data_IF_923029538267
#
_entry.id   IF_923029538267
#
_cell.length_a   1.000
_cell.length_b   1.000
_cell.length_c   1.000
_cell.angle_alpha   90.00
_cell.angle_beta   90.00
_cell.angle_gamma   90.00
#
_symmetry.space_group_name_H-M   'P 1'
#
loop_
_entity.id
_entity.type
_entity.pdbx_description
1 polymer ?
#
# COMPACT_ATOMS: atom_id res chain seq x y z
N UNK A 1 33.62 -22.13 -8.72
CA UNK A 1 33.08 -20.93 -8.58
C UNK A 1 32.27 -20.97 -9.96
N UNK A 2 30.95 -21.28 -9.53
CA UNK A 2 30.12 -20.94 -11.13
C UNK A 2 30.14 -19.75 -11.99
N UNK A 3 30.82 -19.50 -12.93
CA UNK A 3 30.49 -17.95 -13.47
C UNK A 3 29.36 -17.85 -13.80
N UNK A 4 28.78 -17.28 -12.88
CA UNK A 4 28.05 -16.25 -12.73
C UNK A 4 27.52 -15.42 -14.21
N UNK A 5 27.06 -15.44 -14.69
CA UNK A 5 27.28 -14.47 -15.90
C UNK A 5 25.66 -13.31 -16.14
N UNK A 6 26.73 -12.36 -15.61
CA UNK A 6 25.51 -11.63 -15.26
C UNK A 6 24.84 -11.01 -16.39
N UNK A 7 23.47 -10.92 -16.50
CA UNK A 7 22.66 -10.81 -17.23
C UNK A 7 22.87 -8.91 -17.97
N UNK A 8 23.15 -8.96 -19.12
CA UNK A 8 22.91 -7.62 -19.68
C UNK A 8 22.82 -6.68 -19.06
N UNK A 9 23.10 -5.36 -19.18
CA UNK A 9 22.33 -4.36 -18.73
C UNK A 9 23.44 -2.85 -18.82
N UNK A 10 22.61 -1.64 -18.55
CA UNK A 10 23.20 -0.46 -19.21
C UNK A 10 25.10 -0.36 -17.53
N UNK A 11 25.59 0.46 -18.31
CA UNK A 11 26.60 0.70 -17.69
C UNK A 11 26.54 2.13 -17.17
N UNK A 12 26.21 1.69 -15.34
CA UNK A 12 25.93 2.94 -14.64
C UNK A 12 26.87 4.31 -14.24
N UNK A 13 26.36 4.76 -13.59
CA UNK A 13 27.98 6.02 -13.05
C UNK A 13 28.74 5.00 -11.73
N UNK A 14 29.94 5.32 -11.61
CA UNK A 14 30.63 4.77 -10.56
C UNK A 14 30.15 4.59 -9.60
N UNK A 15 29.83 5.67 -8.29
CA UNK A 15 29.33 5.83 -7.45
C UNK A 15 28.12 5.30 -7.76
N UNK A 16 27.03 5.85 -7.93
CA UNK A 16 25.44 5.80 -7.84
C UNK A 16 24.74 4.22 -8.75
N UNK A 17 25.68 4.03 -9.69
CA UNK A 17 24.94 3.09 -10.20
C UNK A 17 24.15 3.50 -11.40
N UNK A 18 23.05 2.98 -11.46
CA UNK A 18 22.17 3.85 -12.36
C UNK A 18 20.93 4.16 -11.58
N UNK A 19 20.84 4.84 -10.42
CA UNK A 19 20.03 6.10 -9.85
C UNK A 19 19.63 7.18 -10.26
N UNK A 20 20.79 7.78 -10.82
CA UNK A 20 20.37 9.23 -11.39
C UNK A 20 19.51 8.76 -12.69
N UNK A 21 19.35 7.32 -13.16
CA UNK A 21 18.22 7.01 -14.28
C UNK A 21 17.18 7.03 -13.74
N UNK A 22 17.06 6.09 -12.50
CA UNK A 22 16.04 6.16 -11.86
C UNK A 22 15.22 7.78 -11.53
N UNK A 23 15.77 8.73 -10.90
CA UNK A 23 15.79 10.02 -10.88
C UNK A 23 14.65 10.61 -11.98
N UNK A 24 15.07 10.71 -13.16
CA UNK A 24 14.62 11.25 -13.87
C UNK A 24 13.08 11.03 -14.72
N UNK A 25 13.64 9.75 -15.34
CA UNK A 25 12.29 9.10 -16.18
C UNK A 25 12.68 7.55 -15.74
N UNK A 26 11.56 7.14 -14.83
CA UNK A 26 12.18 5.41 -14.27
C UNK A 26 11.42 4.87 -15.64
N UNK A 27 10.06 4.99 -15.81
CA UNK A 27 9.39 4.13 -17.16
C UNK A 27 10.23 3.91 -18.34
N UNK A 28 10.28 5.52 -18.79
CA UNK A 28 11.15 5.50 -20.20
C UNK A 28 12.55 4.77 -19.70
N UNK A 29 13.01 4.94 -18.83
CA UNK A 29 14.50 4.23 -18.59
C UNK A 29 14.12 2.62 -18.58
N UNK A 30 13.28 1.88 -17.37
CA UNK A 30 13.09 0.76 -17.84
C UNK A 30 12.55 0.24 -18.92
N UNK A 31 12.05 0.94 -20.69
CA UNK A 31 11.76 0.47 -21.65
C UNK A 31 12.21 0.54 -22.18
N UNK A 32 13.20 1.59 -22.37
CA UNK A 32 14.69 1.37 -22.76
C UNK A 32 15.59 0.49 -22.66
N UNK A 33 15.79 -0.27 -21.14
CA UNK A 33 16.60 -1.00 -21.09
C UNK A 33 15.76 -2.78 -21.58
N UNK A 34 14.77 -2.46 -21.40
CA UNK A 34 13.96 -3.85 -22.00
C UNK A 34 14.41 -3.88 -23.34
N UNK A 35 14.36 -2.91 -24.26
CA UNK A 35 14.29 -2.65 -25.88
C UNK A 35 15.73 -2.95 -26.06
N UNK A 36 16.64 -2.49 -25.34
CA UNK A 36 18.26 -2.65 -25.70
C UNK A 36 19.00 -4.21 -25.67
N UNK A 37 18.36 -4.53 -23.60
CA UNK A 37 18.94 -5.93 -23.20
C UNK A 37 17.74 -6.70 -23.09
N UNK A 38 16.82 -6.76 -23.30
CA UNK A 38 16.05 -7.82 -23.70
C UNK A 38 15.37 -7.93 -22.05
N UNK A 39 14.59 -9.08 -21.68
CA UNK A 39 13.78 -9.77 -20.53
C UNK A 39 14.40 -9.62 -19.10
N UNK A 40 15.45 -9.70 -19.30
CA UNK A 40 16.66 -9.79 -18.08
C UNK A 40 18.06 -9.09 -18.07
N UNK A 41 17.60 -8.02 -17.40
CA UNK A 41 18.39 -6.64 -17.31
C UNK A 41 19.22 -6.52 -15.94
N UNK A 42 20.99 -6.77 -15.92
CA UNK A 42 21.30 -6.29 -14.77
C UNK A 42 21.52 -4.70 -14.89
N UNK A 43 20.95 -4.47 -13.01
CA UNK A 43 21.49 -2.98 -12.83
C UNK A 43 21.81 -3.27 -11.80
N UNK A 44 22.79 -1.43 -11.02
CA UNK A 44 23.21 -1.41 -10.00
C UNK A 44 22.54 -0.03 -9.48
N UNK A 45 21.93 -0.40 -8.45
CA UNK A 45 21.44 1.06 -7.22
C UNK A 45 22.83 1.40 -6.32
N UNK A 46 23.52 2.01 -6.23
CA UNK A 46 24.23 2.83 -6.04
C UNK A 46 25.40 1.14 -5.47
N UNK A 47 25.19 0.94 -4.69
CA UNK A 47 26.04 -0.45 -4.02
C UNK A 47 24.77 -1.67 -3.88
N UNK A 48 23.95 -1.16 -4.25
CA UNK A 48 23.23 -2.49 -4.53
C UNK A 48 22.90 -3.20 -5.50
N UNK A 49 23.15 -4.47 -6.16
CA UNK A 49 22.69 -4.91 -6.85
C UNK A 49 21.44 -5.37 -7.61
N UNK A 50 21.01 -5.01 -8.43
CA UNK A 50 18.98 -5.39 -8.89
C UNK A 50 19.15 -5.84 -10.36
N UNK A 51 17.95 -6.42 -10.29
CA UNK A 51 17.58 -7.37 -11.95
C UNK A 51 16.09 -7.21 -12.41
N UNK A 52 16.07 -6.56 -13.31
CA UNK A 52 14.95 -5.61 -14.05
C UNK A 52 14.21 -6.85 -14.43
N UNK A 53 13.02 -7.47 -14.33
CA UNK A 53 13.05 -8.50 -15.05
C UNK A 53 11.15 -8.04 -16.24
N UNK A 54 11.24 -8.28 -17.23
CA UNK A 54 10.17 -8.07 -18.02
C UNK A 54 9.22 -9.27 -19.12
N UNK A 55 9.32 -10.19 -18.69
CA UNK A 55 8.80 -11.54 -19.39
C UNK A 55 7.69 -11.83 -18.21
N UNK A 56 6.97 -12.81 -18.91
CA UNK A 56 5.55 -13.11 -17.62
C UNK A 56 5.76 -14.57 -17.28
N UNK A 57 7.12 -15.16 -18.00
CA UNK A 57 7.73 -16.36 -17.59
C UNK A 57 8.50 -16.09 -16.29
N UNK A 58 8.93 -15.07 -15.88
CA UNK A 58 10.29 -14.47 -14.95
C UNK A 58 8.88 -13.81 -13.70
N UNK A 59 8.06 -13.11 -13.94
CA UNK A 59 7.18 -13.01 -12.66
C UNK A 59 6.52 -13.93 -12.67
N UNK A 60 6.05 -15.36 -13.29
CA UNK A 60 5.55 -16.35 -12.93
C UNK A 60 6.40 -17.20 -11.64
N UNK A 61 7.95 -16.81 -12.25
CA UNK A 61 8.73 -17.92 -11.46
C UNK A 61 8.81 -17.10 -10.50
N UNK A 62 8.90 -15.80 -9.90
CA UNK A 62 9.45 -14.89 -9.10
C UNK A 62 8.38 -15.23 -8.17
N UNK A 63 7.19 -15.03 -8.78
CA UNK A 63 5.70 -14.76 -7.81
C UNK A 63 5.09 -16.01 -7.33
N UNK A 64 5.24 -17.01 -8.48
CA UNK A 64 4.35 -18.02 -8.27
C UNK A 64 5.27 -19.59 -7.44
N UNK A 65 6.32 -19.93 -8.76
CA UNK A 65 6.66 -21.05 -8.48
C UNK A 65 7.77 -20.89 -7.58
N UNK A 66 8.51 -20.18 -7.71
CA UNK A 66 9.80 -19.64 -6.72
C UNK A 66 9.56 -18.73 -5.05
N UNK A 67 7.93 -18.24 -5.20
CA UNK A 67 8.04 -17.17 -4.24
C UNK A 67 8.59 -17.33 -2.96
N UNK A 68 8.80 -18.56 -2.51
CA UNK A 68 9.70 -18.97 -1.43
C UNK A 68 11.06 -18.32 -1.35
N UNK A 69 11.95 -18.05 -2.33
CA UNK A 69 13.27 -18.47 -2.24
C UNK A 69 13.25 -16.44 -2.38
N UNK A 70 12.28 -15.81 -2.82
CA UNK A 70 11.84 -14.11 -2.99
C UNK A 70 11.59 -13.67 -1.46
N UNK A 71 11.76 -12.71 -1.01
CA UNK A 71 11.35 -11.70 0.18
C UNK A 71 10.83 -10.58 -0.44
N UNK A 72 10.03 -9.68 0.37
CA UNK A 72 10.18 -8.28 0.14
C UNK A 72 10.59 -7.49 0.15
N UNK A 73 11.80 -8.13 1.78
CA UNK A 73 12.26 -7.65 2.69
C UNK A 73 13.53 -6.24 2.39
N UNK A 74 13.06 -5.41 1.24
CA UNK A 74 14.12 -4.90 0.91
C UNK A 74 14.97 -3.17 1.44
N UNK A 75 15.73 -2.70 1.21
CA UNK A 75 15.99 -1.30 2.01
C UNK A 75 14.40 -0.42 1.86
N UNK A 76 14.21 -0.54 0.76
CA UNK A 76 13.18 0.16 0.15
C UNK A 76 12.02 0.19 1.01
N UNK A 77 11.37 -1.43 1.43
CA UNK A 77 10.23 -1.46 2.39
C UNK A 77 10.69 -0.80 3.71
N UNK A 78 11.84 -0.83 4.29
CA UNK A 78 12.05 -0.02 5.32
C UNK A 78 11.06 1.40 6.11
N UNK A 79 11.32 1.79 4.77
CA UNK A 79 11.01 3.56 4.75
C UNK A 79 8.92 3.39 5.22
N UNK A 80 8.09 1.93 4.49
CA UNK A 80 6.89 2.53 4.94
C UNK A 80 6.16 1.63 6.47
N UNK A 81 7.14 0.89 6.97
CA UNK A 81 6.72 0.11 8.13
C UNK A 81 6.53 0.52 9.02
N UNK A 82 7.22 1.85 9.61
CA UNK A 82 6.14 2.82 10.58
C UNK A 82 4.82 3.32 10.42
N UNK A 83 4.43 3.71 9.04
CA UNK A 83 3.01 3.65 8.74
C UNK A 83 1.91 2.46 8.43
N UNK A 84 2.45 1.17 7.82
CA UNK A 84 2.30 0.02 7.58
C UNK A 84 2.46 -1.15 8.72
N UNK A 85 3.02 -0.52 9.47
CA UNK A 85 3.70 -1.61 10.54
C UNK A 85 3.79 -3.45 9.91
N UNK A 86 3.10 -4.49 10.26
CA UNK A 86 3.55 -5.45 10.01
C UNK A 86 1.98 -5.94 9.04
N UNK A 87 1.85 -6.14 7.95
CA UNK A 87 0.51 -6.06 7.42
C UNK A 87 1.17 -6.91 6.29
N UNK A 88 -0.47 -7.25 5.79
CA UNK A 88 -0.15 -8.32 4.48
C UNK A 88 0.60 -7.80 3.55
N UNK A 89 0.83 -6.12 3.49
CA UNK A 89 1.56 -5.75 2.98
C UNK A 89 3.13 -6.22 3.23
N UNK A 90 3.31 -5.89 4.32
CA UNK A 90 5.08 -5.79 4.64
C UNK A 90 5.24 -7.27 5.08
N UNK A 91 4.58 -7.72 5.60
CA UNK A 91 5.11 -9.44 6.09
C UNK A 91 5.36 -10.57 5.16
N UNK A 92 6.33 -11.69 5.83
CA UNK A 92 6.69 -12.34 5.03
C UNK A 92 5.87 -13.75 5.49
N UNK A 93 6.57 -14.86 4.59
CA UNK A 93 6.31 -16.02 5.41
C UNK A 93 5.32 -16.60 6.02
N UNK A 94 5.02 -17.36 6.69
CA UNK A 94 4.07 -18.00 7.89
C UNK A 94 3.28 -16.52 8.62
N UNK A 95 3.68 -15.58 8.88
CA UNK A 95 3.03 -13.80 9.62
C UNK A 95 2.30 -13.89 7.92
N UNK A 96 2.84 -13.68 7.16
CA UNK A 96 2.23 -13.38 5.82
C UNK A 96 0.78 -13.70 5.28
N UNK A 97 0.66 -15.64 5.30
CA UNK A 97 0.33 -16.50 4.96
C UNK A 97 -0.72 -16.46 6.14
N UNK A 98 -0.45 -16.40 7.44
CA UNK A 98 -1.69 -16.34 8.44
C UNK A 98 -2.74 -15.34 8.17
N UNK A 99 -2.11 -14.02 8.48
CA UNK A 99 -2.82 -12.70 7.94
C UNK A 99 -3.68 -12.66 6.55
N UNK A 100 -3.25 -12.98 5.68
CA UNK A 100 -3.71 -13.26 4.02
C UNK A 100 -5.14 -14.73 4.26
N UNK A 101 -4.99 -15.25 5.06
CA UNK A 101 -6.13 -16.29 5.64
C UNK A 101 -7.22 -15.89 6.26
N UNK A 102 -6.88 -14.97 7.55
CA UNK A 102 -7.72 -14.08 8.14
C UNK A 102 -8.39 -13.29 7.19
N UNK A 103 -7.81 -12.49 6.32
CA UNK A 103 -8.69 -11.69 5.60
C UNK A 103 -9.49 -12.30 4.24
N UNK A 104 -8.63 -12.98 3.59
CA UNK A 104 -9.34 -14.00 2.83
C UNK A 104 -10.92 -14.12 2.47
N UNK A 105 -11.95 -14.19 3.81
CA UNK A 105 -12.99 -14.03 3.81
C UNK A 105 -14.15 -12.98 3.03
N UNK A 106 -13.27 -11.85 3.77
CA UNK A 106 -13.78 -10.69 3.04
C UNK A 106 -13.92 -10.48 1.82
N UNK A 107 -13.15 -10.57 1.15
CA UNK A 107 -13.34 -11.02 -0.18
C UNK A 107 -13.55 -11.83 -0.96
N UNK A 108 -14.75 -12.80 -0.69
CA UNK A 108 -15.25 -14.00 -0.97
C UNK A 108 -16.76 -13.17 -1.72
N UNK A 109 -17.52 -14.03 -2.98
CA UNK A 109 -17.86 -13.21 -4.06
C UNK A 109 -19.22 -12.36 -3.98
N UNK A 110 -19.72 -13.14 -2.74
CA UNK A 110 -21.36 -12.08 -2.31
C UNK A 110 -20.88 -11.14 -1.57
N UNK A 111 -19.79 -10.96 -0.76
CA UNK A 111 -19.50 -9.86 -0.14
C UNK A 111 -18.95 -8.66 -1.18
N UNK A 112 -18.13 -9.06 -2.23
CA UNK A 112 -17.68 -8.11 -3.53
C UNK A 112 -19.22 -7.64 -4.09
N UNK A 113 -20.52 -8.32 -3.93
CA UNK A 113 -21.31 -8.24 -4.82
C UNK A 113 -21.90 -6.77 -3.90
N UNK A 114 -21.87 -6.54 -2.06
CA UNK A 114 -22.44 -6.19 -1.92
C UNK A 114 -21.31 -4.93 -1.91
N UNK A 115 -20.28 -4.90 -1.78
CA UNK A 115 -19.64 -3.72 -2.09
C UNK A 115 -19.89 -2.79 -3.44
N UNK A 116 -20.02 -3.23 -4.75
CA UNK A 116 -20.55 -3.17 -6.14
C UNK A 116 -22.11 -2.37 -5.73
N UNK A 117 -22.62 -2.80 -5.02
CA UNK A 117 -23.83 -1.98 -5.15
C UNK A 117 -23.74 -0.28 -4.02
N UNK A 118 -22.24 -0.65 -2.92
CA UNK A 118 -22.34 0.88 -2.29
C UNK A 118 -20.92 1.51 -3.49
N UNK A 119 -20.73 0.89 -4.12
CA UNK A 119 -19.75 1.66 -4.89
C UNK A 119 -20.61 2.47 -6.37
N UNK A 120 -21.63 1.60 -6.72
CA UNK A 120 -22.64 2.20 -7.16
C UNK A 120 -23.08 3.67 -7.11
N UNK A 121 -23.92 3.40 -5.76
CA UNK A 121 -24.88 4.65 -4.99
C UNK A 121 -23.60 5.09 -4.65
N UNK A 122 -22.57 5.01 -3.94
CA UNK A 122 -21.39 6.54 -4.14
C UNK A 122 -21.21 6.76 -5.56
N UNK A 123 -21.18 6.40 -6.26
CA UNK A 123 -20.69 7.03 -7.39
C UNK A 123 -21.93 8.04 -8.30
N UNK A 124 -23.49 7.45 -7.99
CA UNK A 124 -24.31 8.20 -8.52
C UNK A 124 -24.49 9.25 -7.58
N UNK A 125 -24.27 9.42 -6.20
CA UNK A 125 -24.19 10.42 -5.17
C UNK A 125 -23.49 11.21 -5.73
N UNK A 126 -22.30 11.26 -6.39
CA UNK A 126 -21.13 12.22 -6.80
C UNK A 126 -21.49 12.78 -7.95
N UNK A 127 -22.11 12.13 -9.13
CA UNK A 127 -22.21 12.10 -10.43
C UNK A 127 -23.72 13.57 -10.59
N UNK A 128 -24.81 12.81 -9.40
CA UNK A 128 -25.61 14.10 -9.17
C UNK A 128 -25.64 15.67 -8.85
N UNK A 129 -23.98 15.48 -8.24
CA UNK A 129 -23.95 16.95 -7.49
C UNK A 129 -22.83 17.34 -8.60
N UNK A 130 -22.80 16.86 -9.70
CA UNK A 130 -22.17 17.84 -11.00
C UNK A 130 -23.45 18.81 -11.88
N UNK A 131 -23.07 19.73 -12.16
CA UNK A 131 -23.68 20.84 -12.77
C UNK A 131 -23.13 20.82 -14.61
N UNK A 132 -24.13 21.06 -15.05
CA UNK A 132 -23.40 21.26 -16.34
C UNK A 132 -22.58 22.57 -16.80
N UNK A 133 -21.50 22.52 -17.50
CA UNK A 133 -21.09 23.58 -17.52
C UNK A 133 -20.00 23.73 -16.54
N UNK A 134 -19.72 23.30 -15.53
CA UNK A 134 -19.19 23.15 -14.28
C UNK A 134 -17.67 22.44 -14.85
N UNK A 135 -16.21 23.20 -14.25
CA UNK A 135 -14.81 22.55 -14.88
C UNK A 135 -14.41 22.08 -13.33
N UNK A 136 -14.07 20.69 -13.30
CA UNK A 136 -13.78 20.43 -12.14
C UNK A 136 -12.53 19.50 -12.00
N UNK A 137 -12.07 19.43 -10.68
CA UNK A 137 -10.83 18.55 -11.15
C UNK A 137 -11.00 17.43 -10.42
N UNK A 138 -11.09 15.88 -12.29
CA UNK A 138 -11.52 14.87 -11.68
C UNK A 138 -10.48 14.50 -10.74
N UNK A 139 -9.44 14.27 -10.25
CA UNK A 139 -8.47 13.68 -9.73
C UNK A 139 -9.13 13.51 -8.36
N UNK A 140 -9.46 15.00 -7.73
CA UNK A 140 -9.56 15.03 -6.61
C UNK A 140 -11.64 14.40 -6.45
N UNK A 141 -12.17 14.39 -7.31
CA UNK A 141 -12.86 14.12 -7.26
C UNK A 141 -13.10 12.57 -7.00
N UNK A 142 -12.55 11.47 -7.87
CA UNK A 142 -12.04 10.29 -7.83
C UNK A 142 -11.28 10.35 -6.40
N UNK A 143 -10.38 10.55 -5.84
CA UNK A 143 -10.06 10.44 -4.45
C UNK A 143 -10.61 10.70 -3.26
N UNK A 144 -11.61 11.24 -3.11
CA UNK A 144 -12.69 11.93 -2.41
C UNK A 144 -13.84 10.61 -2.76
N UNK A 145 -14.27 9.96 -3.70
CA UNK A 145 -15.07 8.81 -4.07
C UNK A 145 -14.92 7.76 -3.27
N UNK A 146 -13.22 7.57 -3.97
CA UNK A 146 -12.38 6.05 -3.28
C UNK A 146 -12.47 6.07 -1.99
N UNK A 147 -12.25 7.31 -1.33
CA UNK A 147 -12.15 7.09 -0.30
C UNK A 147 -13.63 7.01 0.87
N UNK A 148 -14.38 7.23 0.37
CA UNK A 148 -15.37 7.16 0.79
C UNK A 148 -15.99 5.72 0.35
N UNK A 149 -16.15 5.01 -0.59
CA UNK A 149 -16.58 3.89 -0.98
C UNK A 149 -15.34 2.93 0.37
N UNK A 150 -14.26 3.31 0.20
CA UNK A 150 -13.27 2.14 1.03
C UNK A 150 -13.80 2.25 2.48
N UNK A 151 -14.32 3.51 3.30
CA UNK A 151 -14.19 4.20 4.36
C UNK A 151 -15.77 3.03 4.79
N UNK A 152 -16.59 3.12 3.73
CA UNK A 152 -18.07 2.02 3.92
C UNK A 152 -17.94 1.06 3.57
N UNK A 153 -17.33 0.51 2.91
CA UNK A 153 -17.05 -1.26 2.52
C UNK A 153 -16.15 -1.59 3.36
N UNK A 154 -15.34 -1.16 3.75
CA UNK A 154 -14.33 -2.09 4.62
C UNK A 154 -14.01 -1.77 6.21
N UNK A 155 -15.04 -0.59 7.18
CA UNK A 155 -14.93 -0.35 8.02
C UNK A 155 -16.57 0.28 8.27
N UNK A 156 -17.51 0.66 7.49
CA UNK A 156 -18.40 0.76 7.96
C UNK A 156 -18.94 2.31 8.17
N UNK A 157 -17.95 3.05 7.91
CA UNK A 157 -17.90 4.67 8.29
C UNK A 157 -18.26 5.42 7.27
N UNK A 158 -19.05 6.52 7.68
CA UNK A 158 -19.67 7.22 6.58
C UNK A 158 -18.71 8.75 7.00
N UNK A 159 -18.01 8.95 5.79
CA UNK A 159 -17.12 9.96 5.45
C UNK A 159 -17.92 11.03 5.13
N UNK A 160 -18.26 11.90 6.60
CA UNK A 160 -18.82 13.13 6.37
C UNK A 160 -18.30 14.37 6.88
N UNK A 161 -18.57 15.11 6.54
CA UNK A 161 -17.90 16.33 7.20
C UNK A 161 -16.25 16.79 7.34
N UNK A 162 -16.38 17.31 8.65
CA UNK A 162 -14.75 17.38 8.82
C UNK A 162 -14.24 16.25 9.22
N UNK A 163 -14.60 15.03 9.28
CA UNK A 163 -13.67 13.74 9.55
C UNK A 163 -13.74 12.94 8.63
N UNK A 164 -14.35 13.60 7.06
CA UNK A 164 -13.84 12.99 6.16
C UNK A 164 -12.14 13.76 5.25
N UNK A 165 -12.47 15.17 6.24
CA UNK A 165 -11.21 16.22 5.99
C UNK A 165 -10.02 15.61 6.68
N UNK A 166 -10.39 15.62 8.12
CA UNK A 166 -9.16 15.12 8.65
C UNK A 166 -8.58 13.59 8.32
N UNK A 167 -9.07 12.29 8.02
CA UNK A 167 -8.64 11.57 7.51
C UNK A 167 -8.14 11.32 6.34
N UNK A 168 -8.82 12.44 5.01
CA UNK A 168 -7.82 12.49 3.98
C UNK A 168 -7.05 13.27 3.99
N UNK A 169 -6.83 14.40 4.57
CA UNK A 169 -6.03 15.41 4.98
C UNK A 169 -4.32 14.48 5.95
N UNK A 170 -4.98 13.48 6.59
CA UNK A 170 -3.81 12.54 7.47
C UNK A 170 -2.93 11.61 6.56
N UNK A 171 -4.15 10.81 5.40
CA UNK A 171 -3.65 10.48 4.71
C UNK A 171 -3.22 10.58 3.54
N UNK A 172 -3.25 11.93 2.79
CA UNK A 172 -2.10 12.27 1.79
C UNK A 172 -1.23 12.65 2.13
N UNK A 173 -0.74 13.30 3.47
CA UNK A 173 0.43 13.68 3.76
C UNK A 173 1.39 12.57 4.52
N UNK A 174 0.80 11.28 4.54
CA UNK A 174 1.52 11.02 4.71
C UNK A 174 1.87 9.48 3.41
N UNK A 175 1.15 9.61 2.36
CA UNK A 175 1.43 9.07 1.29
C UNK A 175 2.18 9.65 0.95
N UNK A 176 2.09 11.59 0.60
CA UNK A 176 3.03 12.51 0.12
C UNK A 176 4.50 12.05 0.85
N UNK A 177 4.71 11.95 1.79
CA UNK A 177 5.84 11.56 2.98
C UNK A 177 7.02 10.35 2.39
N UNK A 178 5.59 9.58 2.33
CA UNK A 178 5.89 8.01 1.82
C UNK A 178 6.88 8.06 0.67
N UNK A 179 5.96 8.92 -0.47
CA UNK A 179 6.37 9.35 -1.71
C UNK A 179 7.83 10.21 -2.25
N UNK A 180 7.63 10.80 -1.24
CA UNK A 180 9.46 11.46 -0.85
C UNK A 180 10.43 10.55 -0.62
N UNK A 181 10.37 9.39 0.43
CA UNK A 181 10.94 8.83 0.72
C UNK A 181 11.62 7.74 0.15
N UNK A 182 10.95 7.34 -0.54
CA UNK A 182 10.99 6.57 -1.73
C UNK A 182 11.71 7.20 -2.74
N UNK A 183 11.93 7.99 -2.88
CA UNK A 183 12.44 9.10 -4.06
C UNK A 183 14.12 9.09 -3.84
N UNK A 184 14.60 9.30 -1.93
CA UNK A 184 15.85 9.72 -1.24
C UNK A 184 16.50 8.24 -1.47
N UNK A 185 17.91 9.00 -1.89
CA UNK A 185 18.46 7.29 -1.95
C UNK A 185 19.56 6.82 -0.64
N UNK A 186 19.61 7.74 0.03
CA UNK A 186 19.77 7.66 1.57
C UNK A 186 18.38 7.22 2.40
N UNK A 187 18.37 7.10 3.79
CA UNK A 187 17.39 6.71 4.97
C UNK A 187 18.01 7.79 5.64
N UNK A 188 17.02 8.84 5.90
CA UNK A 188 17.17 9.80 6.71
C UNK A 188 16.65 9.31 8.30
N UNK A 189 17.20 8.86 9.55
CA UNK A 189 16.77 8.64 10.44
C UNK A 189 15.49 9.44 11.24
N UNK A 190 13.85 8.76 11.17
CA UNK A 190 12.71 9.64 11.56
C UNK A 190 12.65 9.78 12.60
N UNK A 191 13.56 10.14 13.85
CA UNK A 191 13.84 10.68 14.81
C UNK A 191 14.23 11.91 14.88
N UNK A 192 15.02 12.83 13.33
CA UNK A 192 15.55 13.59 13.39
C UNK A 192 14.48 14.31 13.15
N UNK A 193 14.37 15.96 13.44
CA UNK A 193 13.70 16.52 14.08
C UNK A 193 13.47 17.52 12.51
N UNK A 194 14.21 16.84 11.73
CA UNK A 194 13.34 17.38 9.88
C UNK A 194 11.58 17.97 9.63
N UNK A 195 11.51 18.92 8.89
CA UNK A 195 10.10 19.24 8.64
C UNK A 195 9.17 18.09 8.19
N UNK A 196 9.83 17.48 7.32
CA UNK A 196 8.99 16.02 6.31
C UNK A 196 8.94 15.16 7.44
N UNK A 197 9.88 14.56 8.90
CA UNK A 197 9.65 14.24 9.73
C UNK A 197 8.76 13.95 10.76
N UNK A 198 8.73 15.18 10.91
CA UNK A 198 7.30 16.18 11.72
C UNK A 198 6.45 15.99 11.36
N UNK A 199 6.05 16.19 9.71
CA UNK A 199 4.73 16.12 9.68
C UNK A 199 4.15 14.59 9.13
N UNK A 200 5.31 13.85 9.11
CA UNK A 200 5.10 12.57 8.59
C UNK A 200 4.50 11.59 10.21
N UNK A 201 5.76 11.63 10.85
CA UNK A 201 4.95 11.74 12.30
C UNK A 201 3.63 11.74 13.05
N UNK A 202 3.31 13.19 12.83
CA UNK A 202 2.01 14.02 13.16
C UNK A 202 0.74 13.45 12.41
N UNK A 203 0.84 12.93 11.02
CA UNK A 203 -0.31 12.28 10.18
C UNK A 203 -0.50 10.90 10.45
N UNK A 204 1.23 9.75 10.98
CA UNK A 204 0.72 8.63 11.79
C UNK A 204 0.33 8.56 13.19
N UNK A 205 0.31 9.43 13.96
CA UNK A 205 -0.07 9.43 15.07
C UNK A 205 -1.54 10.11 15.27
N UNK A 206 -1.84 10.52 13.85
CA UNK A 206 -3.45 11.24 13.92
C UNK A 206 -4.78 9.80 13.47
N UNK A 207 -3.67 9.22 12.24
CA UNK A 207 -4.00 7.86 11.54
C UNK A 207 -4.40 6.81 12.80
N UNK A 208 -3.16 7.06 13.45
CA UNK A 208 -3.51 5.63 14.73
C UNK A 208 -4.49 5.91 15.42
N UNK A 209 -4.47 7.26 16.07
CA UNK A 209 -5.50 8.08 17.11
C UNK A 209 -7.04 7.45 16.67
N UNK A 210 -7.39 7.48 15.37
CA UNK A 210 -8.59 7.70 14.38
C UNK A 210 -8.21 5.70 14.50
N UNK A 211 -7.95 4.96 14.20
CA UNK A 211 -7.84 3.72 13.54
C UNK A 211 -8.22 2.61 15.21
N UNK A 212 -7.93 3.33 16.05
CA UNK A 212 -7.35 2.76 17.10
C UNK A 212 -8.97 2.98 17.88
N UNK A 213 -9.03 4.56 17.80
CA UNK A 213 -10.45 4.67 18.40
C UNK A 213 -11.97 3.53 17.49
N UNK A 214 -11.27 3.43 16.36
CA UNK A 214 -12.26 2.59 15.57
C UNK A 214 -12.51 1.12 16.20
N UNK A 215 -11.52 0.32 16.21
CA UNK A 215 -11.08 -0.97 16.74
C UNK A 215 -11.94 -1.25 18.02
N UNK A 216 -11.31 0.08 19.25
CA UNK A 216 -12.02 0.16 20.23
C UNK A 216 -13.80 -0.03 20.58
N UNK A 217 -14.02 0.93 19.53
CA UNK A 217 -15.74 1.00 19.38
C UNK A 217 -16.22 -0.35 19.03
N UNK A 218 -15.67 -1.13 17.95
CA UNK A 218 -15.97 -2.03 17.20
C UNK A 218 -15.88 -3.38 18.31
N UNK A 219 -14.62 -3.44 18.86
CA UNK A 219 -15.16 -4.76 20.18
C UNK A 219 -15.79 -4.16 21.32
N UNK A 220 -16.32 -3.18 21.76
CA UNK A 220 -17.27 -2.93 22.49
C UNK A 220 -18.67 -3.06 22.30
N UNK A 221 -18.94 -2.78 21.02
CA UNK A 221 -20.39 -2.63 20.38
C UNK A 221 -20.20 -4.88 20.05
N UNK A 222 -19.71 -5.54 19.91
CA UNK A 222 -19.46 -6.88 19.29
C UNK A 222 -20.57 -7.24 18.22
N UNK A 223 -21.01 -5.95 17.73
CA UNK A 223 -22.16 -6.38 16.23
C UNK A 223 -21.33 -6.59 15.24
N UNK A 224 -21.85 -7.58 14.25
CA UNK A 224 -21.11 -8.08 13.30
C UNK A 224 -22.05 -6.75 12.03
N UNK A 225 -21.08 -6.06 11.82
CA UNK A 225 -21.87 -4.72 10.69
C UNK A 225 -21.78 -5.07 9.37
N UNK A 226 -21.09 -6.34 9.12
CA UNK A 226 -21.03 -7.17 7.55
C UNK A 226 -19.68 -6.66 7.29
N UNK A 227 -18.74 -5.71 7.90
CA UNK A 227 -17.82 -5.27 6.86
C UNK A 227 -16.54 -5.83 7.04
N UNK A 228 -15.53 -5.69 6.22
CA UNK A 228 -14.13 -5.90 6.86
C UNK A 228 -13.34 -6.12 8.15
N UNK A 229 -14.04 -5.06 8.79
CA UNK A 229 -13.27 -4.72 10.44
C UNK A 229 -13.77 -5.71 11.00
N UNK A 230 -15.13 -5.88 11.11
CA UNK A 230 -15.84 -7.06 11.83
C UNK A 230 -15.55 -8.32 11.89
N UNK A 231 -15.02 -8.55 10.59
CA UNK A 231 -14.70 -9.74 10.46
C UNK A 231 -13.38 -9.92 10.51
N UNK A 232 -12.24 -9.18 10.95
CA UNK A 232 -10.84 -9.34 11.16
C UNK A 232 -10.52 -9.45 12.72
N UNK A 233 -11.40 -8.65 13.54
CA UNK A 233 -11.98 -8.98 14.77
C UNK A 233 -12.64 -9.98 14.95
N UNK A 234 -13.35 -10.71 14.62
CA UNK A 234 -14.22 -12.24 14.86
C UNK A 234 -13.27 -13.05 14.52
N UNK A 235 -12.32 -12.72 13.17
CA UNK A 235 -11.63 -14.12 12.42
C UNK A 235 -10.59 -14.88 14.01
N UNK A 236 -10.33 -15.94 13.39
CA UNK A 236 -9.59 -16.92 14.69
C UNK A 236 -8.57 -17.44 13.29
N UNK A 237 -7.08 -17.87 13.88
CA UNK A 237 -6.23 -18.59 13.16
C UNK A 237 -6.30 -20.20 13.51
N UNK A 238 -5.35 -20.62 12.79
CA UNK A 238 -5.59 -22.13 13.59
C UNK A 238 -5.35 -22.82 14.85
N UNK A 239 -4.96 -21.93 15.56
CA UNK A 239 -4.73 -22.11 16.67
C UNK A 239 -5.42 -21.27 17.97
N UNK A 240 -6.65 -20.60 16.88
CA UNK A 240 -8.18 -20.13 17.66
C UNK A 240 -7.55 -18.71 18.24
N UNK A 241 -6.31 -18.37 17.95
CA UNK A 241 -5.96 -16.91 18.24
C UNK A 241 -6.39 -15.46 17.55
N UNK A 242 -7.01 -14.86 18.21
CA UNK A 242 -7.19 -13.51 17.44
C UNK A 242 -6.37 -12.36 16.94
N UNK A 243 -6.21 -11.48 16.13
CA UNK A 243 -5.69 -10.17 15.80
C UNK A 243 -5.58 -9.37 16.87
N UNK A 244 -3.91 -9.24 17.47
CA UNK A 244 -4.65 -8.18 18.35
C UNK A 244 -4.26 -6.56 17.87
N UNK A 245 -5.05 -5.63 18.48
CA UNK A 245 -5.29 -4.12 18.01
C UNK A 245 -3.92 -3.29 17.02
N UNK A 246 -2.74 -4.14 17.44
CA UNK A 246 -2.03 -3.19 16.04
C UNK A 246 -2.22 -4.24 15.42
N UNK A 247 -2.00 -5.27 15.27
CA UNK A 247 -2.50 -6.16 13.87
C UNK A 247 -3.66 -5.82 13.22
N UNK A 248 -4.67 -5.52 13.63
CA UNK A 248 -5.90 -4.82 13.02
C UNK A 248 -5.73 -3.48 12.64
N UNK A 249 -5.09 -2.44 13.36
CA UNK A 249 -4.42 -1.33 13.16
C UNK A 249 -3.40 -1.40 11.43
N UNK A 250 -2.04 -2.55 11.75
CA UNK A 250 -1.74 -2.17 10.85
C UNK A 250 -2.75 -2.87 9.37
N UNK A 251 -3.47 -3.92 9.41
CA UNK A 251 -4.22 -4.06 8.62
C UNK A 251 -5.35 -3.18 8.00
N UNK A 252 -5.70 -2.62 8.57
CA UNK A 252 -6.86 -1.32 8.86
C UNK A 252 -5.82 -0.09 7.68
N UNK A 253 -4.87 0.25 8.35
CA UNK A 253 -4.04 1.51 7.04
C UNK A 253 -3.62 0.66 6.22
N UNK A 254 -3.41 -0.37 5.99
CA UNK A 254 -2.65 -0.97 4.56
C UNK A 254 -3.78 -1.39 3.43
N UNK A 255 -5.17 -1.77 4.06
CA UNK A 255 -5.99 -2.09 3.01
C UNK A 255 -6.87 -0.73 2.80
N UNK A 256 -6.89 0.85 3.47
CA UNK A 256 -7.73 1.49 3.20
C UNK A 256 -6.82 2.04 2.32
N UNK A 257 -5.31 2.73 2.72
CA UNK A 257 -4.17 3.11 1.66
C UNK A 257 -4.85 2.27 0.47
N UNK A 258 -4.64 0.98 0.36
CA UNK A 258 -4.56 0.32 -1.11
C UNK A 258 -5.76 0.35 -2.18
N UNK A 259 -7.09 0.79 -0.85
CA UNK A 259 -8.48 0.48 -1.67
C UNK A 259 -8.87 2.51 -1.93
N UNK A 260 -7.72 3.10 -1.65
CA UNK A 260 -8.03 4.80 -1.84
C UNK A 260 -7.49 5.33 -3.21
N UNK A 261 -6.62 4.84 -3.91
CA UNK A 261 -5.56 5.36 -4.98
C UNK A 261 -6.10 4.27 -6.41
#
# INVERSE_FOLDING_TARGET
>A
MADLRRAPGPKGHFLLGNLGDFGHDLLGFFLDCSRKYGDVVSLRLATFPACLLNHPKHFEYVLISNHRNFIKHSFFWRHVLTLFGESLLTSEGDSWLRRRKLAAPAFHGKRIESYGRVMVNYGERMVNKWRDGEVRNIHEDMMYLTMEIVAKTLFDIEMTGAVADEVGEAFSMAAAEVSVRFRRPFKIPESLPIPGNVRYRRAVRRLNELVYGIIKERRADQTDRGDLLSMLIAARDEDGEAMSDEQLRDEVITLFLAGHE
#
